data_IF_137722641692
#
_entry.id   IF_137722641692
#
_cell.length_a   1.000
_cell.length_b   1.000
_cell.length_c   1.000
_cell.angle_alpha   90.00
_cell.angle_beta   90.00
_cell.angle_gamma   90.00
#
_symmetry.space_group_name_H-M   'P 1'
#
loop_
_entity.id
_entity.type
_entity.pdbx_description
1 polymer ?
#
# COMPACT_ATOMS: atom_id res chain seq x y z
N UNK A 1 -11.80 -55.15 21.68
CA UNK A 1 -11.27 -56.79 20.54
C UNK A 1 -10.66 -56.46 19.41
N UNK A 2 -9.57 -56.82 19.40
CA UNK A 2 -8.65 -56.91 17.94
C UNK A 2 -8.08 -55.63 17.34
N UNK A 3 -6.86 -55.28 17.43
CA UNK A 3 -5.27 -55.82 17.02
C UNK A 3 -5.91 -56.64 15.30
N UNK A 4 -4.83 -56.31 14.86
CA UNK A 4 -3.86 -56.51 13.95
C UNK A 4 -3.20 -55.15 13.11
N UNK A 5 -1.71 -55.42 13.53
CA UNK A 5 -0.45 -56.13 12.86
C UNK A 5 -0.17 -55.61 11.44
N UNK A 6 1.02 -53.97 10.86
CA UNK A 6 2.55 -54.93 11.19
C UNK A 6 2.61 -55.51 9.50
N UNK A 7 3.28 -54.97 8.75
CA UNK A 7 4.37 -55.58 7.80
C UNK A 7 4.64 -54.39 6.97
N UNK A 8 6.23 -53.91 6.73
CA UNK A 8 7.27 -54.23 6.53
C UNK A 8 7.81 -54.55 5.37
N UNK A 9 8.01 -53.79 5.15
CA UNK A 9 9.47 -54.47 3.95
C UNK A 9 10.88 -53.39 3.48
N UNK A 10 11.86 -53.43 4.20
CA UNK A 10 13.44 -53.06 4.11
C UNK A 10 13.46 -53.72 3.49
N UNK A 11 14.37 -53.21 2.19
CA UNK A 11 15.84 -54.11 1.61
C UNK A 11 15.29 -53.55 0.29
N UNK A 12 16.38 -53.01 -0.26
CA UNK A 12 17.56 -53.21 -0.98
C UNK A 12 18.68 -52.46 -1.40
N UNK A 13 20.06 -52.60 -0.47
CA UNK A 13 20.76 -51.97 -0.75
C UNK A 13 22.06 -52.68 -1.05
N UNK A 14 22.58 -51.89 -1.82
CA UNK A 14 24.59 -52.23 -2.64
C UNK A 14 24.80 -52.28 -4.09
N UNK A 15 25.70 -51.90 -4.17
CA UNK A 15 26.55 -52.63 -4.44
C UNK A 15 27.05 -52.11 -5.96
N UNK A 16 28.11 -51.64 -6.73
CA UNK A 16 29.07 -52.07 -7.32
C UNK A 16 30.09 -50.90 -7.30
N UNK A 17 31.34 -51.33 -6.63
CA UNK A 17 32.06 -51.11 -6.46
C UNK A 17 33.62 -51.67 -7.66
N UNK A 18 34.06 -51.45 -8.42
CA UNK A 18 35.61 -51.68 -8.66
C UNK A 18 35.64 -51.40 -10.37
N UNK A 19 36.99 -51.10 -10.81
CA UNK A 19 36.84 -50.54 -12.32
C UNK A 19 38.10 -49.70 -11.99
N UNK A 20 39.03 -50.10 -11.76
CA UNK A 20 40.89 -49.41 -11.90
C UNK A 20 40.90 -49.73 -13.13
N UNK A 21 41.75 -48.80 -13.67
CA UNK A 21 43.14 -48.67 -13.92
C UNK A 21 43.51 -47.54 -14.62
N UNK A 22 44.77 -47.24 -13.78
CA UNK A 22 45.47 -45.81 -14.48
C UNK A 22 45.84 -45.63 -15.68
N UNK A 23 46.11 -43.95 -16.07
CA UNK A 23 46.79 -43.84 -16.84
C UNK A 23 47.36 -42.50 -16.68
N UNK A 24 48.54 -41.99 -16.28
CA UNK A 24 48.82 -40.73 -15.90
C UNK A 24 48.86 -39.30 -16.49
N UNK A 25 48.21 -37.88 -17.07
CA UNK A 25 48.09 -36.75 -16.81
C UNK A 25 47.79 -36.09 -16.24
N UNK A 26 48.79 -35.14 -16.18
CA UNK A 26 49.22 -33.64 -15.60
C UNK A 26 47.74 -33.11 -15.89
N UNK A 27 46.63 -33.46 -15.07
CA UNK A 27 45.52 -31.99 -15.33
C UNK A 27 46.12 -31.11 -14.04
N UNK A 28 46.70 -30.02 -14.32
CA UNK A 28 45.82 -28.71 -14.10
C UNK A 28 44.61 -28.47 -13.22
N UNK A 29 44.74 -28.34 -11.97
CA UNK A 29 43.34 -28.37 -11.02
C UNK A 29 43.18 -26.59 -11.40
N UNK A 30 42.19 -26.44 -12.61
CA UNK A 30 41.53 -25.32 -12.21
C UNK A 30 40.42 -25.66 -11.62
N UNK A 31 40.63 -24.47 -10.69
CA UNK A 31 39.60 -24.55 -8.62
C UNK A 31 38.74 -23.40 -9.59
N UNK A 32 37.45 -24.15 -11.05
CA UNK A 32 36.90 -23.42 -10.91
C UNK A 32 36.31 -23.07 -9.77
N UNK A 33 36.00 -21.88 -9.38
CA UNK A 33 35.14 -21.33 -7.83
C UNK A 33 33.78 -21.20 -8.29
N UNK A 34 32.76 -22.33 -8.34
CA UNK A 34 31.40 -22.03 -8.48
C UNK A 34 30.89 -20.89 -7.87
N UNK A 35 31.00 -19.11 -8.60
CA UNK A 35 29.88 -18.85 -8.30
C UNK A 35 29.22 -18.94 -7.86
N UNK A 36 28.68 -17.95 -6.49
CA UNK A 36 27.51 -18.47 -5.56
C UNK A 36 26.38 -17.60 -6.49
N UNK A 37 25.79 -18.46 -7.03
CA UNK A 37 24.65 -18.02 -7.25
C UNK A 37 23.67 -16.91 -6.53
N UNK A 38 23.89 -15.62 -7.12
CA UNK A 38 23.61 -14.45 -6.42
C UNK A 38 22.00 -14.58 -6.31
N UNK A 39 21.24 -15.30 -5.41
CA UNK A 39 19.45 -15.23 -5.01
C UNK A 39 18.74 -14.12 -5.62
N UNK A 40 17.82 -13.90 -5.97
CA UNK A 40 17.38 -12.64 -6.48
C UNK A 40 15.97 -12.86 -5.58
N UNK A 41 14.81 -11.59 -5.72
CA UNK A 41 14.26 -11.51 -4.64
C UNK A 41 13.13 -10.77 -5.60
N UNK A 42 11.95 -11.22 -5.89
CA UNK A 42 10.18 -10.56 -5.86
C UNK A 42 10.06 -9.91 -4.74
N UNK A 43 10.05 -8.59 -4.78
CA UNK A 43 8.67 -7.63 -3.77
C UNK A 43 8.24 -7.49 -4.28
N UNK A 44 6.58 -7.85 -4.26
CA UNK A 44 5.64 -6.87 -4.34
C UNK A 44 5.26 -5.68 -3.55
N UNK A 45 4.73 -4.57 -4.58
CA UNK A 45 4.96 -3.49 -3.90
C UNK A 45 3.34 -3.00 -4.62
N UNK A 46 2.18 -2.56 -3.41
CA UNK A 46 1.09 -2.66 -3.45
C UNK A 46 0.56 -0.86 -3.51
N UNK A 47 -0.26 -0.67 -4.25
CA UNK A 47 -0.54 0.64 -4.13
C UNK A 47 -2.05 1.03 -4.88
N UNK A 48 -3.26 1.66 -4.20
CA UNK A 48 -4.47 2.07 -4.49
C UNK A 48 -5.12 3.18 -5.93
N UNK A 49 -3.76 3.85 -5.89
CA UNK A 49 -4.22 4.99 -7.01
C UNK A 49 -3.78 4.00 -8.41
N UNK A 50 -4.74 5.21 -8.88
CA UNK A 50 -4.84 5.02 -10.94
C UNK A 50 -3.17 4.91 -11.32
N UNK A 51 -3.08 3.84 -12.37
CA UNK A 51 -2.04 3.94 -13.33
C UNK A 51 -1.38 4.62 -13.77
N UNK A 52 -0.42 5.41 -13.81
CA UNK A 52 0.22 6.85 -14.41
C UNK A 52 -0.11 8.14 -13.60
N UNK A 53 -0.76 7.88 -12.74
CA UNK A 53 -0.51 8.66 -11.36
C UNK A 53 0.61 9.16 -10.81
N UNK A 54 0.63 10.27 -10.36
CA UNK A 54 2.09 10.50 -9.83
C UNK A 54 2.59 9.72 -8.52
N UNK A 55 1.43 9.07 -7.94
CA UNK A 55 2.30 7.91 -6.77
C UNK A 55 2.38 7.15 -7.91
N UNK A 56 1.68 6.66 -8.84
CA UNK A 56 2.37 5.08 -9.27
C UNK A 56 3.44 5.53 -9.92
N UNK A 57 3.73 6.98 -10.37
CA UNK A 57 5.28 7.19 -10.94
C UNK A 57 6.54 7.06 -10.52
N UNK A 58 5.68 7.39 -8.65
CA UNK A 58 7.14 7.34 -7.65
C UNK A 58 7.17 6.22 -7.20
N UNK A 59 6.48 4.87 -7.26
CA UNK A 59 6.42 3.63 -7.14
C UNK A 59 7.04 2.66 -7.89
N UNK A 60 7.32 3.28 -9.13
CA UNK A 60 7.63 2.93 -10.18
C UNK A 60 9.12 3.53 -10.28
N UNK A 61 9.43 4.90 -10.05
CA UNK A 61 11.14 5.07 -9.52
C UNK A 61 11.31 4.46 -8.02
N UNK A 62 10.55 4.30 -7.31
CA UNK A 62 11.53 3.31 -6.46
C UNK A 62 12.12 2.31 -6.10
N UNK A 63 10.96 1.31 -7.44
CA UNK A 63 11.63 0.26 -7.99
C UNK A 63 12.72 -0.17 -8.89
N UNK A 64 12.67 1.11 -9.36
CA UNK A 64 13.91 1.27 -10.62
C UNK A 64 15.31 1.80 -9.57
N UNK A 65 15.04 2.38 -8.82
CA UNK A 65 16.30 3.02 -7.21
C UNK A 65 17.08 1.30 -6.67
N UNK A 66 15.47 0.46 -6.44
CA UNK A 66 15.77 -0.59 -5.50
C UNK A 66 16.54 -1.58 -6.52
N UNK A 67 16.26 -1.64 -7.78
CA UNK A 67 17.36 -2.57 -8.51
C UNK A 67 18.21 -1.89 -9.33
N UNK A 68 18.60 -0.47 -9.20
CA UNK A 68 20.04 0.20 -9.42
C UNK A 68 20.64 0.04 -8.10
N UNK A 69 20.25 -0.06 -7.17
CA UNK A 69 20.88 -0.03 -5.77
C UNK A 69 21.45 -1.55 -5.26
N UNK A 70 20.49 -2.85 -5.41
CA UNK A 70 21.12 -3.87 -5.32
C UNK A 70 20.10 -4.59 -6.56
N UNK A 71 20.77 -5.45 -7.62
CA UNK A 71 20.38 -6.07 -9.10
C UNK A 71 19.72 -7.25 -8.38
N UNK A 72 20.14 -7.88 -7.16
CA UNK A 72 19.40 -9.42 -7.18
C UNK A 72 17.96 -8.47 -6.48
N UNK A 73 17.39 -7.89 -5.98
CA UNK A 73 16.02 -7.26 -5.99
C UNK A 73 15.32 -6.75 -6.75
N UNK A 74 14.36 -7.50 -7.27
CA UNK A 74 12.98 -6.34 -8.20
C UNK A 74 11.84 -6.56 -7.24
N UNK A 75 11.40 -5.27 -7.52
CA UNK A 75 10.35 -4.60 -6.98
C UNK A 75 9.42 -4.63 -8.39
N UNK A 76 8.04 -4.90 -8.26
CA UNK A 76 7.11 -5.51 -8.84
C UNK A 76 6.03 -4.53 -8.45
N UNK A 77 4.92 -3.47 -9.36
CA UNK A 77 4.31 -1.83 -9.02
C UNK A 77 2.81 -3.16 -9.17
N UNK A 78 1.88 -3.09 -8.27
CA UNK A 78 0.17 -3.35 -8.43
C UNK A 78 -0.39 -2.48 -8.20
N UNK A 79 -0.31 -1.52 -8.84
CA UNK A 79 -1.07 -0.31 -9.20
C UNK A 79 -2.83 -0.46 -9.17
N UNK A 80 -3.52 0.88 -8.52
CA UNK A 80 -5.22 0.57 -9.04
C UNK A 80 -5.59 -0.29 -7.85
N UNK A 81 -5.46 -0.49 -7.21
CA UNK A 81 -5.28 -1.79 -5.83
C UNK A 81 -5.72 -3.13 -6.49
N UNK A 82 -4.80 -3.81 -7.03
CA UNK A 82 -4.72 -4.94 -8.07
C UNK A 82 -5.02 -6.08 -6.72
N UNK A 83 -4.02 -5.73 -5.68
CA UNK A 83 -4.12 -6.90 -4.49
C UNK A 83 -4.96 -6.37 -3.47
N UNK A 84 -5.60 -5.35 -3.49
CA UNK A 84 -6.85 -4.75 -2.59
C UNK A 84 -6.86 -3.54 -2.39
N UNK A 85 -7.70 -2.91 -1.39
CA UNK A 85 -7.63 -1.69 -1.08
C UNK A 85 -6.49 -1.71 0.22
N UNK A 86 -6.28 -0.19 0.62
CA UNK A 86 -5.25 -0.17 1.33
C UNK A 86 -5.38 -1.00 2.58
N UNK A 87 -6.72 -1.05 3.08
CA UNK A 87 -6.65 -1.69 4.53
C UNK A 87 -6.36 -3.13 4.42
N UNK A 88 -7.15 -3.97 3.52
CA UNK A 88 -6.28 -4.90 2.88
C UNK A 88 -5.36 -5.60 2.88
N UNK A 89 -4.81 -5.04 2.08
CA UNK A 89 -3.11 -4.99 1.66
C UNK A 89 -2.13 -4.45 2.93
N UNK A 90 -2.57 -3.96 3.80
CA UNK A 90 -1.91 -3.67 5.13
C UNK A 90 -2.05 -4.11 5.79
N UNK A 91 -2.98 -5.49 6.10
CA UNK A 91 -3.11 -6.69 6.70
C UNK A 91 -1.95 -7.95 6.16
N UNK A 92 -2.26 -7.86 4.96
CA UNK A 92 -1.23 -8.53 3.99
C UNK A 92 -0.30 -8.46 4.42
N UNK A 93 0.55 -6.85 4.35
CA UNK A 93 1.77 -6.62 4.35
C UNK A 93 2.28 -6.90 6.21
N UNK A 94 1.28 -6.94 6.88
CA UNK A 94 1.44 -7.39 8.57
C UNK A 94 1.73 -8.44 8.71
N UNK A 95 1.55 -10.04 7.95
CA UNK A 95 1.51 -11.63 7.72
C UNK A 95 2.45 -12.13 6.70
N UNK A 96 3.26 -10.66 5.92
CA UNK A 96 4.51 -11.64 4.63
C UNK A 96 3.53 -12.00 3.62
N UNK A 97 2.15 -11.82 3.31
CA UNK A 97 1.64 -11.81 1.83
C UNK A 97 2.14 -11.53 0.74
N UNK A 98 1.83 -10.02 1.59
CA UNK A 98 2.29 -8.68 0.53
C UNK A 98 3.66 -7.88 0.83
N UNK A 99 4.99 -7.88 0.08
CA UNK A 99 6.50 -7.55 0.88
C UNK A 99 5.88 -6.02 1.07
N UNK A 100 5.22 -5.14 0.73
CA UNK A 100 5.07 -3.62 0.88
C UNK A 100 4.07 -3.21 -0.23
N UNK A 101 4.23 -2.07 0.61
CA UNK A 101 2.55 -1.13 0.54
C UNK A 101 2.79 0.26 0.22
N UNK A 102 2.33 1.28 -0.82
CA UNK A 102 2.70 2.64 -0.50
C UNK A 102 1.19 2.84 -0.72
N UNK A 103 0.86 3.54 0.36
CA UNK A 103 -0.73 3.79 0.88
C UNK A 103 -0.52 5.11 2.32
N UNK A 104 -2.25 5.25 2.10
CA UNK A 104 -3.11 5.51 3.46
C UNK A 104 -2.48 4.72 4.00
N UNK A 105 -2.32 4.99 5.56
CA UNK A 105 -2.61 4.26 6.89
C UNK A 105 -4.11 3.71 7.20
N UNK A 106 -4.21 2.51 7.60
CA UNK A 106 -5.70 2.43 8.06
C UNK A 106 -5.59 2.27 9.45
N UNK A 107 -6.65 2.79 9.81
CA UNK A 107 -7.01 2.56 11.24
C UNK A 107 -7.75 1.46 11.60
N UNK A 108 -8.38 0.80 10.95
CA UNK A 108 -8.91 -0.41 11.15
C UNK A 108 -8.20 -1.77 12.36
N UNK A 109 -7.36 -1.38 12.30
CA UNK A 109 -6.35 -2.04 13.47
C UNK A 109 -5.44 -1.76 14.20
N UNK A 110 -5.11 -0.70 13.95
CA UNK A 110 -4.92 0.78 15.00
C UNK A 110 -5.49 1.64 14.45
N UNK A 111 -5.93 1.84 15.97
CA UNK A 111 -7.01 3.56 15.53
C UNK A 111 -5.88 4.69 15.55
N UNK A 112 -4.84 4.68 16.21
CA UNK A 112 -3.87 5.75 16.52
C UNK A 112 -3.33 5.81 14.75
N UNK A 113 -3.21 4.84 13.90
CA UNK A 113 -2.60 5.57 12.66
C UNK A 113 -3.41 6.28 11.92
N UNK A 114 -4.81 6.14 12.61
CA UNK A 114 -6.31 7.36 12.15
C UNK A 114 -5.46 8.47 11.80
N UNK A 115 -4.31 9.04 12.81
CA UNK A 115 -3.86 10.29 12.99
C UNK A 115 -3.02 10.72 12.19
N UNK A 116 -2.88 9.96 10.46
CA UNK A 116 -2.20 10.16 9.61
C UNK A 116 -3.30 11.04 8.31
N UNK A 117 -4.39 10.74 9.14
CA UNK A 117 -5.70 11.81 8.40
C UNK A 117 -6.37 12.09 8.71
N UNK A 118 -5.91 12.81 10.01
CA UNK A 118 -6.73 13.67 10.67
C UNK A 118 -6.65 14.91 9.81
N UNK A 119 -7.92 15.74 10.06
CA UNK A 119 -8.27 16.85 9.44
C UNK A 119 -7.82 17.99 9.74
N UNK A 120 -6.88 19.31 9.25
CA UNK A 120 -6.30 20.08 9.61
C UNK A 120 -5.30 20.18 10.35
N UNK A 121 -4.70 18.52 10.30
CA UNK A 121 -3.34 18.43 11.19
C UNK A 121 -2.22 19.78 10.82
N UNK A 122 -2.35 20.16 9.20
CA UNK A 122 -1.37 21.10 8.85
C UNK A 122 -2.47 22.13 8.02
N UNK A 123 -1.54 23.19 7.87
CA UNK A 123 -1.79 24.35 6.79
C UNK A 123 -1.16 24.93 5.53
N UNK A 124 -0.16 24.32 6.07
CA UNK A 124 0.88 24.62 5.16
C UNK A 124 2.02 23.38 4.80
N UNK A 125 2.78 23.71 3.47
CA UNK A 125 3.61 22.49 3.16
C UNK A 125 4.64 22.93 4.08
N UNK A 126 5.36 23.51 4.56
CA UNK A 126 6.42 23.31 5.40
C UNK A 126 5.67 23.30 6.92
N UNK A 127 4.93 22.74 6.94
CA UNK A 127 4.32 22.51 8.77
C UNK A 127 4.22 20.83 7.82
N UNK A 128 3.52 20.47 6.67
CA UNK A 128 3.20 19.13 6.78
C UNK A 128 4.77 18.65 6.52
N UNK A 129 5.81 19.10 6.06
CA UNK A 129 7.05 18.68 6.17
C UNK A 129 7.70 18.40 7.34
N UNK A 130 7.53 20.16 7.73
CA UNK A 130 7.50 19.29 9.51
C UNK A 130 7.70 17.79 10.36
N UNK A 131 5.84 18.20 10.26
CA UNK A 131 5.18 17.00 10.74
C UNK A 131 5.73 15.49 10.31
N UNK A 132 5.65 15.42 9.04
CA UNK A 132 6.00 14.04 8.15
C UNK A 132 7.38 14.12 8.14
N UNK A 133 8.20 15.06 8.97
CA UNK A 133 9.55 14.85 8.34
C UNK A 133 9.66 13.66 9.56
N UNK A 134 11.30 12.45 8.63
CA UNK A 134 11.68 11.48 9.19
C UNK A 134 11.45 11.00 10.67
N UNK A 135 12.59 12.09 11.63
CA UNK A 135 12.91 12.27 12.62
C UNK A 135 11.73 13.22 13.56
N UNK A 136 10.77 13.39 13.23
CA UNK A 136 9.28 14.02 13.92
C UNK A 136 9.12 12.99 14.76
N UNK A 137 8.81 13.36 15.94
CA UNK A 137 7.65 12.37 17.07
C UNK A 137 6.83 12.11 16.86
N UNK A 138 5.75 12.64 15.43
CA UNK A 138 5.15 12.21 14.57
C UNK A 138 4.89 11.47 13.76
N UNK A 139 6.10 10.87 13.51
CA UNK A 139 6.75 10.33 12.39
C UNK A 139 7.01 9.02 13.45
N UNK A 140 8.17 9.06 14.37
CA UNK A 140 8.10 8.16 15.34
C UNK A 140 7.17 7.22 15.89
N UNK A 141 6.37 8.14 16.61
CA UNK A 141 5.09 7.00 16.80
C UNK A 141 4.10 6.14 15.99
N UNK A 142 3.63 6.67 14.73
CA UNK A 142 3.69 5.80 13.45
C UNK A 142 4.62 4.52 13.14
N UNK A 143 5.80 5.22 13.46
CA UNK A 143 6.74 3.73 12.91
C UNK A 143 6.24 2.84 14.28
N UNK A 144 6.70 3.12 15.74
CA UNK A 144 5.86 2.34 16.52
C UNK A 144 4.67 1.67 16.69
N UNK A 145 3.51 2.05 16.05
CA UNK A 145 2.39 1.55 16.02
C UNK A 145 2.39 0.61 14.91
N UNK A 146 3.55 0.82 13.51
CA UNK A 146 3.38 -0.22 12.39
C UNK A 146 4.21 -1.52 12.86
N UNK A 147 5.61 -0.85 13.75
CA UNK A 147 6.58 -2.23 13.99
C UNK A 147 5.33 -2.95 15.09
N UNK A 148 4.41 -2.56 15.93
CA UNK A 148 3.65 -3.62 16.48
C UNK A 148 3.04 -4.54 15.52
N UNK A 149 2.37 -3.96 14.50
CA UNK A 149 1.64 -5.05 13.53
C UNK A 149 2.76 -5.76 12.48
N UNK A 150 3.78 -5.81 12.90
CA UNK A 150 4.93 -6.18 12.17
C UNK A 150 5.48 -5.92 10.91
N UNK A 151 5.08 -4.80 10.61
CA UNK A 151 5.25 -3.34 9.39
C UNK A 151 6.33 -2.74 9.86
N UNK A 152 8.02 -2.78 8.86
CA UNK A 152 8.38 -1.18 9.16
C UNK A 152 8.18 -0.65 7.82
N UNK A 153 7.95 0.75 8.39
CA UNK A 153 8.09 1.84 8.17
C UNK A 153 9.17 2.41 7.42
N UNK A 154 9.42 2.59 5.77
CA UNK A 154 10.48 2.86 5.17
C UNK A 154 10.31 4.36 5.49
N UNK A 155 9.24 4.89 4.66
CA UNK A 155 9.30 6.75 4.60
C UNK A 155 7.65 7.11 4.94
N UNK A 156 7.73 8.03 4.99
CA UNK A 156 5.80 8.66 5.00
C UNK A 156 6.38 10.35 4.50
N UNK A 157 5.54 10.71 3.62
CA UNK A 157 5.33 12.20 2.61
C UNK A 157 3.67 12.11 2.84
N UNK A 158 3.53 13.76 2.90
CA UNK A 158 2.48 14.33 2.46
C UNK A 158 2.26 14.40 0.85
N UNK A 159 1.06 13.67 -0.11
CA UNK A 159 1.46 13.94 -1.24
C UNK A 159 0.21 15.04 -1.58
N UNK A 160 -0.70 15.73 -0.59
CA UNK A 160 -1.44 16.52 -1.11
C UNK A 160 -2.36 17.17 0.10
N UNK A 161 -2.62 18.10 -0.02
CA UNK A 161 -3.88 18.53 0.66
C UNK A 161 -5.31 18.42 -0.09
N UNK A 162 -5.92 17.53 0.90
CA UNK A 162 -7.53 17.20 0.95
C UNK A 162 -8.32 18.40 0.45
N UNK A 163 -9.25 18.24 -0.30
CA UNK A 163 -10.43 18.90 -0.67
C UNK A 163 -11.61 18.23 -0.65
N UNK A 164 -12.56 18.98 -1.25
CA UNK A 164 -13.95 17.98 -1.54
C UNK A 164 -14.41 18.10 -3.61
N UNK A 165 -14.50 17.13 -4.15
CA UNK A 165 -14.79 17.48 -5.06
C UNK A 165 -16.43 16.98 -5.39
N UNK A 166 -17.32 17.95 -6.02
CA UNK A 166 -18.61 17.35 -6.39
C UNK A 166 -19.26 17.43 -7.74
N UNK A 167 -20.38 16.88 -7.73
CA UNK A 167 -20.77 16.41 -9.18
C UNK A 167 -22.32 17.39 -9.33
N UNK A 168 -22.41 18.08 -7.90
CA UNK A 168 -23.53 18.90 -8.12
C UNK A 168 -22.87 20.84 -7.53
N UNK A 169 -23.17 21.66 -7.98
CA UNK A 169 -22.93 23.02 -8.05
C UNK A 169 -23.06 23.27 -5.96
N UNK A 170 -21.90 24.12 -5.15
CA UNK A 170 -22.11 23.87 -3.68
C UNK A 170 -22.79 25.16 -3.76
N UNK A 171 -23.81 25.61 -2.96
CA UNK A 171 -24.72 27.03 -2.67
C UNK A 171 -23.34 27.43 -1.73
N UNK A 172 -23.20 27.50 -1.11
CA UNK A 172 -22.20 28.32 -0.05
C UNK A 172 -20.98 27.65 1.04
N UNK A 173 -19.95 27.05 -0.07
CA UNK A 173 -19.03 26.09 0.30
C UNK A 173 -18.13 26.64 1.48
N UNK A 174 -18.15 27.79 1.60
CA UNK A 174 -17.54 28.61 3.05
C UNK A 174 -18.43 28.65 4.31
N UNK A 175 -18.97 29.07 4.05
CA UNK A 175 -19.87 29.18 5.23
C UNK A 175 -20.59 27.53 5.79
N UNK A 176 -20.48 27.22 7.17
CA UNK A 176 -19.94 25.98 7.86
C UNK A 176 -21.99 25.80 8.50
N UNK A 177 -22.57 27.08 8.01
CA UNK A 177 -23.89 27.01 8.82
C UNK A 177 -25.12 26.25 8.23
N UNK A 178 -24.41 26.23 6.58
CA UNK A 178 -25.19 25.84 5.45
C UNK A 178 -25.29 24.60 5.16
N UNK A 179 -26.08 23.68 5.54
CA UNK A 179 -26.29 22.15 5.06
C UNK A 179 -26.38 22.20 3.93
N UNK A 180 -25.50 21.64 2.92
CA UNK A 180 -25.92 21.17 1.46
C UNK A 180 -26.70 19.58 1.67
N UNK A 181 -26.63 19.24 2.20
CA UNK A 181 -27.21 18.16 2.27
C UNK A 181 -27.13 17.17 1.10
N UNK A 182 -25.69 17.14 0.24
CA UNK A 182 -25.49 16.07 -0.61
C UNK A 182 -24.62 15.11 -0.22
N UNK A 183 -25.02 14.20 -0.57
CA UNK A 183 -24.16 12.39 0.17
C UNK A 183 -22.52 12.50 -0.43
N UNK A 184 -21.94 12.41 0.45
CA UNK A 184 -20.86 12.86 -0.06
C UNK A 184 -19.45 11.90 0.49
N UNK A 185 -18.71 11.12 -0.04
CA UNK A 185 -17.85 9.80 -0.07
C UNK A 185 -17.21 10.43 1.13
N UNK A 186 -16.68 9.49 2.77
CA UNK A 186 -15.31 10.40 3.56
C UNK A 186 -15.05 8.69 3.57
N UNK A 187 -13.62 8.70 3.87
CA UNK A 187 -12.81 7.52 4.63
C UNK A 187 -13.84 6.55 5.41
N UNK A 188 -13.48 5.26 5.27
CA UNK A 188 -13.96 4.24 6.38
C UNK A 188 -13.55 4.20 7.67
N UNK A 189 -14.03 5.96 8.27
CA UNK A 189 -13.20 6.68 9.70
C UNK A 189 -14.07 7.07 9.95
N UNK A 190 -13.93 7.13 11.69
CA UNK A 190 -15.04 8.15 12.47
C UNK A 190 -14.81 9.84 12.51
N UNK A 191 -13.21 9.81 12.57
CA UNK A 191 -13.00 11.63 12.25
C UNK A 191 -13.33 11.82 10.79
N UNK A 192 -13.11 10.80 9.96
CA UNK A 192 -13.42 11.83 8.58
C UNK A 192 -14.90 11.75 8.47
N UNK A 193 -15.94 10.71 8.55
CA UNK A 193 -17.55 10.81 9.11
C UNK A 193 -18.13 12.31 9.39
N UNK A 194 -17.04 12.44 10.87
CA UNK A 194 -17.43 13.60 11.42
C UNK A 194 -17.25 14.84 11.06
N UNK A 195 -16.56 14.94 10.54
CA UNK A 195 -15.54 16.13 9.69
C UNK A 195 -16.41 16.35 8.47
N UNK A 196 -16.86 15.10 7.64
CA UNK A 196 -17.96 15.76 6.51
C UNK A 196 -18.91 16.26 6.91
N UNK A 197 -19.88 15.56 8.09
CA UNK A 197 -21.17 15.54 8.46
C UNK A 197 -20.95 17.35 9.07
N UNK A 198 -19.93 17.86 9.53
CA UNK A 198 -19.86 18.94 9.96
C UNK A 198 -19.40 20.03 9.12
N UNK A 199 -19.05 19.73 7.68
CA UNK A 199 -18.80 20.62 6.37
C UNK A 199 -20.10 20.77 5.75
N UNK A 200 -21.59 20.27 6.64
CA UNK A 200 -22.88 20.51 5.71
C UNK A 200 -22.78 19.08 5.21
N UNK A 201 -22.28 18.35 4.71
CA UNK A 201 -22.94 16.98 3.93
C UNK A 201 -23.54 15.82 4.62
N UNK A 202 -23.59 15.25 4.22
CA UNK A 202 -24.39 13.48 4.96
C UNK A 202 -23.58 12.25 4.15
N UNK A 203 -22.27 12.57 5.17
CA UNK A 203 -21.33 11.56 5.05
C UNK A 203 -21.80 10.56 4.60
N UNK A 204 -21.12 9.91 4.00
CA UNK A 204 -21.67 8.00 3.34
C UNK A 204 -19.92 7.55 3.21
N UNK A 205 -19.58 6.66 4.71
CA UNK A 205 -18.03 6.13 4.54
C UNK A 205 -18.24 4.83 3.85
N UNK A 206 -17.13 4.95 2.36
CA UNK A 206 -16.86 3.92 1.26
C UNK A 206 -15.69 4.61 0.73
N UNK A 207 -14.99 2.58 0.31
CA UNK A 207 -13.70 2.94 -0.09
C UNK A 207 -13.83 3.68 -1.34
N UNK A 208 -12.07 3.81 -1.61
CA UNK A 208 -11.48 4.88 -2.58
C UNK A 208 -12.41 4.23 -3.84
N UNK A 209 -11.78 2.85 -4.14
CA UNK A 209 -11.91 1.62 -5.65
C UNK A 209 -13.77 2.09 -6.28
N UNK A 210 -14.59 2.82 -4.56
CA UNK A 210 -16.10 2.17 -5.42
C UNK A 210 -16.13 3.95 -5.88
N UNK A 211 -16.27 4.85 -5.45
CA UNK A 211 -16.24 6.57 -6.10
C UNK A 211 -16.12 6.43 -7.19
N UNK A 212 -15.30 5.98 -7.94
CA UNK A 212 -16.00 6.80 -9.48
C UNK A 212 -17.31 6.44 -10.20
N UNK A 213 -17.48 4.56 -9.63
CA UNK A 213 -19.19 4.39 -9.89
C UNK A 213 -19.99 5.24 -9.28
N UNK A 214 -19.85 5.01 -8.15
CA UNK A 214 -20.69 6.01 -7.43
C UNK A 214 -21.27 7.64 -7.35
N UNK A 215 -20.39 7.80 -7.59
CA UNK A 215 -20.25 9.32 -8.40
C UNK A 215 -21.29 9.49 -10.01
N UNK A 216 -20.81 8.36 -11.06
CA UNK A 216 -21.14 8.41 -11.89
C UNK A 216 -22.84 7.97 -12.23
N UNK A 217 -23.03 6.84 -10.98
CA UNK A 217 -24.43 6.32 -11.14
C UNK A 217 -25.26 7.82 -9.95
N UNK A 218 -24.83 8.48 -9.55
CA UNK A 218 -25.58 9.37 -8.48
C UNK A 218 -25.78 8.51 -7.16
N UNK A 219 -25.34 7.66 -6.72
CA UNK A 219 -25.59 7.32 -5.68
C UNK A 219 -24.82 8.08 -4.10
N UNK A 220 -23.30 8.57 -4.92
CA UNK A 220 -23.28 9.97 -4.01
C UNK A 220 -22.72 10.92 -5.03
N UNK A 221 -23.17 12.16 -4.45
CA UNK A 221 -23.07 13.47 -5.09
C UNK A 221 -21.56 14.42 -5.02
N UNK A 222 -20.66 13.38 -4.11
CA UNK A 222 -19.37 13.96 -4.19
C UNK A 222 -18.20 13.18 -3.44
N UNK A 223 -17.34 13.38 -2.84
CA UNK A 223 -16.50 12.50 -2.12
C UNK A 223 -15.13 13.59 -1.79
N UNK A 224 -15.14 13.90 -0.12
CA UNK A 224 -14.03 14.32 0.62
C UNK A 224 -12.74 13.75 0.69
N UNK A 225 -11.52 14.30 0.62
CA UNK A 225 -9.99 13.28 0.98
C UNK A 225 -9.34 13.44 -0.09
N UNK A 226 -9.69 13.62 -1.85
CA UNK A 226 -8.71 13.59 -2.63
C UNK A 226 -8.19 14.80 -2.74
N UNK A 227 -7.33 15.06 -3.54
CA UNK A 227 -6.45 16.37 -3.53
C UNK A 227 -6.70 17.00 -5.09
N UNK A 228 -6.20 17.77 -5.34
CA UNK A 228 -6.93 18.21 -6.75
C UNK A 228 -5.95 17.23 -7.83
N UNK A 229 -4.92 16.53 -7.51
CA UNK A 229 -4.41 15.47 -8.19
C UNK A 229 -5.20 14.28 -8.42
N UNK A 230 -5.95 14.10 -7.16
CA UNK A 230 -6.75 12.72 -7.60
C UNK A 230 -8.22 13.16 -8.57
N UNK A 231 -8.88 14.41 -8.15
CA UNK A 231 -9.88 14.95 -9.08
C UNK A 231 -9.47 15.06 -10.54
N UNK A 232 -7.87 15.83 -10.70
CA UNK A 232 -7.82 15.94 -12.40
C UNK A 232 -6.99 14.30 -12.80
N UNK A 233 -6.62 13.34 -12.21
CA UNK A 233 -6.08 12.25 -13.13
C UNK A 233 -7.56 11.00 -12.89
N UNK A 234 -8.75 11.18 -12.03
CA UNK A 234 -9.29 9.83 -11.73
C UNK A 234 -11.37 10.37 -11.80
N UNK A 235 -11.13 11.72 -11.24
CA UNK A 235 -12.83 12.29 -10.98
C UNK A 235 -13.66 13.08 -12.19
N UNK A 236 -12.70 13.85 -12.86
CA UNK A 236 -12.74 15.08 -13.64
C UNK A 236 -13.92 15.21 -14.41
N UNK A 237 -13.98 13.42 -14.86
CA UNK A 237 -14.73 12.82 -15.77
C UNK A 237 -16.70 12.65 -15.55
N UNK A 238 -16.34 12.89 -13.90
CA UNK A 238 -17.84 12.49 -13.04
C UNK A 238 -17.97 13.42 -12.04
N UNK A 239 -17.36 15.06 -11.87
CA UNK A 239 -17.16 15.21 -11.21
C UNK A 239 -17.06 16.99 -11.41
N UNK A 240 -17.64 17.51 -11.28
CA UNK A 240 -17.95 18.93 -12.01
C UNK A 240 -16.87 20.05 -11.04
N UNK A 241 -17.08 20.29 -9.60
CA UNK A 241 -16.46 21.27 -8.79
C UNK A 241 -15.19 20.76 -7.62
N UNK A 242 -14.60 21.07 -7.50
CA UNK A 242 -13.75 21.19 -6.65
C UNK A 242 -13.08 22.65 -5.62
N UNK A 243 -13.25 21.87 -4.21
CA UNK A 243 -13.03 22.70 -3.40
C UNK A 243 -12.44 22.49 -2.26
#
# INVERSE_FOLDING_TARGET
MKNIKRGLSIAIVAAMVLGMTACGGSRKTESAGKAAEKKSFSLKLSHYRAEGSPADINAKEFADNVKAADDSLEVVVYPAAQLGDYTAVQELVSVGDVEMQMATLSSTVDKYLGITSAPYICATWDEAKAIFSRDSDFTETIRTHLEDQNIKLLSVYPLYFGGAILNKEPNQPANLDVREGYKVRCQTMKGAELVTNMLGYNATPMALNDCFTALQTGVIDGMIGSGAEGYYSSYRDVATYYL
#
